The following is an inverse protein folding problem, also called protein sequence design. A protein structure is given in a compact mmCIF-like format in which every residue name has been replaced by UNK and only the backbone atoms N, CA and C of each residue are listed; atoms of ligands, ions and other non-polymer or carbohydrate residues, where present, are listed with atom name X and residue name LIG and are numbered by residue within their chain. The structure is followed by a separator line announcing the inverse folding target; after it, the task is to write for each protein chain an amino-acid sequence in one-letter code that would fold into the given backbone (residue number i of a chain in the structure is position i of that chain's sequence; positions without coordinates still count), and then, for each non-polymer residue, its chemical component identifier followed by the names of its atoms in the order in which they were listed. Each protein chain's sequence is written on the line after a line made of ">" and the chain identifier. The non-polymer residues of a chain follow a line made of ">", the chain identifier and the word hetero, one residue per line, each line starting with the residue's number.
data_IF_450468239369
#
_entry.id   IF_450468239369
#
_cell.length_a   1.000
_cell.length_b   1.000
_cell.length_c   1.000
_cell.angle_alpha   90.00
_cell.angle_beta   90.00
_cell.angle_gamma   90.00
#
_symmetry.space_group_name_H-M   'P 1'
#
loop_
_entity.id
_entity.type
_entity.pdbx_description
1 polymer ?
#
# COMPACT_ATOMS: atom_id res chain seq x y z
N UNK A 1 -18.72 18.27 3.58
CA UNK A 1 -18.43 17.60 2.28
C UNK A 1 -17.44 16.26 3.39
N UNK A 2 -17.71 15.86 2.38
CA UNK A 2 -16.57 14.64 2.92
C UNK A 2 -15.10 15.01 2.15
N UNK A 3 -14.06 15.12 2.87
CA UNK A 3 -12.76 14.60 2.83
C UNK A 3 -12.31 13.86 2.09
N UNK A 4 -12.16 14.03 0.84
CA UNK A 4 -11.75 12.44 -0.06
C UNK A 4 -9.80 12.26 0.51
N UNK A 5 -9.68 11.54 1.21
CA UNK A 5 -7.87 11.04 1.14
C UNK A 5 -7.71 10.61 -0.23
N UNK A 6 -6.61 11.19 -0.50
CA UNK A 6 -6.01 11.25 -1.84
C UNK A 6 -4.14 11.09 -1.80
N UNK A 7 -3.95 10.07 -2.57
CA UNK A 7 -2.61 9.54 -2.20
C UNK A 7 -1.73 10.90 -2.89
N UNK A 8 -1.04 11.06 -1.62
CA UNK A 8 0.21 12.34 -1.79
C UNK A 8 1.86 11.74 -1.71
N UNK A 9 1.52 10.11 -1.27
CA UNK A 9 3.23 10.23 -1.82
C UNK A 9 3.47 8.60 -2.35
N UNK A 10 4.49 8.65 -3.08
CA UNK A 10 4.76 7.02 -3.85
C UNK A 10 6.16 6.53 -3.10
N UNK A 11 5.68 5.29 -3.21
CA UNK A 11 6.29 4.27 -2.76
C UNK A 11 6.64 3.25 -3.86
N UNK A 12 7.85 2.03 -3.93
CA UNK A 12 8.14 1.42 -5.06
C UNK A 12 7.69 -0.10 -4.22
N UNK A 13 7.19 -0.91 -4.95
CA UNK A 13 6.61 -2.41 -4.83
C UNK A 13 7.58 -3.53 -4.85
N UNK A 14 8.34 -3.91 -4.04
CA UNK A 14 9.46 -5.16 -4.27
C UNK A 14 9.01 -6.28 -4.12
N UNK A 15 7.92 -6.28 -3.89
CA UNK A 15 7.43 -8.15 -3.15
C UNK A 15 6.21 -8.38 -3.06
N UNK A 16 5.65 -9.24 -2.79
CA UNK A 16 4.79 -9.56 -1.78
C UNK A 16 4.87 -11.12 -0.90
N UNK A 17 3.69 -11.50 -0.73
CA UNK A 17 3.38 -12.91 0.20
C UNK A 17 1.94 -12.94 0.22
N UNK A 18 1.49 -13.93 -1.08
CA UNK A 18 0.07 -14.79 -0.37
C UNK A 18 -0.30 -15.53 0.58
N UNK A 19 0.90 -16.02 1.38
CA UNK A 19 0.60 -16.96 2.26
C UNK A 19 0.24 -15.90 3.59
N UNK A 20 0.67 -14.58 3.85
CA UNK A 20 0.31 -13.86 5.06
C UNK A 20 -0.06 -12.71 4.55
N UNK A 21 -0.51 -12.72 3.00
CA UNK A 21 -1.57 -11.26 2.58
C UNK A 21 -1.27 -10.34 2.14
N UNK A 22 -0.13 -9.77 1.82
CA UNK A 22 0.20 -8.98 1.89
C UNK A 22 1.85 -8.54 0.86
N UNK A 23 1.70 -6.17 0.40
CA UNK A 23 2.42 -6.11 -0.41
C UNK A 23 3.73 -5.93 0.62
N UNK A 24 5.12 -5.93 -0.23
CA UNK A 24 5.98 -5.49 0.31
C UNK A 24 6.22 -4.14 -0.29
N UNK A 25 6.86 -2.98 0.21
CA UNK A 25 6.54 -1.64 -0.48
C UNK A 25 8.63 -1.23 0.50
N UNK A 26 9.20 -0.86 -0.60
CA UNK A 26 10.27 -0.24 -0.16
C UNK A 26 9.84 1.11 0.02
N UNK A 27 10.20 2.28 1.03
CA UNK A 27 9.93 3.72 1.28
C UNK A 27 11.27 4.40 1.03
N UNK A 28 10.96 5.86 0.97
CA UNK A 28 12.24 6.93 0.58
C UNK A 28 12.89 7.60 2.13
N UNK A 29 12.08 7.38 3.21
CA UNK A 29 12.42 7.76 4.26
C UNK A 29 13.41 7.30 5.31
N UNK A 30 14.33 6.98 5.12
CA UNK A 30 15.69 6.37 5.20
C UNK A 30 15.25 4.85 6.07
N UNK A 31 16.93 4.19 6.13
CA UNK A 31 16.78 3.02 7.03
C UNK A 31 16.25 2.84 8.14
N UNK A 32 16.32 4.06 9.03
CA UNK A 32 15.42 3.93 10.28
C UNK A 32 13.58 3.89 10.39
N UNK A 33 13.45 3.82 9.76
CA UNK A 33 12.07 3.70 9.07
C UNK A 33 11.60 2.13 9.06
N UNK A 34 10.89 1.60 10.06
CA UNK A 34 10.41 0.38 9.83
C UNK A 34 11.76 -0.62 9.80
N UNK A 35 11.50 -1.61 9.18
CA UNK A 35 12.41 -3.06 8.51
C UNK A 35 13.21 -2.41 7.75
N UNK A 36 14.08 -1.27 7.93
CA UNK A 36 15.11 -1.05 7.08
C UNK A 36 14.68 0.12 6.07
N UNK A 37 13.77 0.69 5.88
CA UNK A 37 13.13 1.21 4.87
C UNK A 37 11.75 0.57 4.09
N UNK A 38 11.70 -1.01 4.37
CA UNK A 38 10.80 -1.62 3.92
C UNK A 38 10.03 -1.76 5.06
N UNK A 39 8.45 -1.62 4.22
CA UNK A 39 7.41 -2.01 5.16
C UNK A 39 5.99 -2.96 4.06
N UNK A 40 4.96 -3.66 5.36
CA UNK A 40 4.03 -4.73 4.28
C UNK A 40 2.55 -3.84 4.36
N UNK A 41 1.81 -4.14 3.06
CA UNK A 41 0.61 -3.46 2.58
C UNK A 41 -0.31 -4.51 3.05
N UNK A 42 -1.21 -4.90 3.63
CA UNK A 42 -2.41 -5.93 3.54
C UNK A 42 -2.91 -6.11 1.92
N UNK A 43 -3.47 -7.06 1.33
CA UNK A 43 -4.03 -6.93 0.25
C UNK A 43 -5.66 -6.44 0.41
N UNK A 44 -6.11 -6.44 1.56
CA UNK A 44 -7.61 -6.01 1.62
C UNK A 44 -7.52 -4.77 2.65
N UNK A 45 -6.59 -3.72 2.57
CA UNK A 45 -6.73 -2.48 2.93
C UNK A 45 -7.69 -1.38 2.36
N UNK A 46 -8.76 -1.84 1.93
CA UNK A 46 -9.34 -0.85 0.98
C UNK A 46 -9.43 0.68 1.32
N UNK A 47 -8.34 1.27 2.27
CA UNK A 47 -8.35 2.67 2.31
C UNK A 47 -7.08 3.09 2.43
N UNK A 48 -6.38 2.04 1.82
CA UNK A 48 -4.60 3.01 1.52
C UNK A 48 -4.46 2.34 0.00
N UNK A 49 -4.95 1.29 -0.73
CA UNK A 49 -3.78 1.43 -1.93
C UNK A 49 -5.02 2.03 -2.63
N UNK A 50 -4.75 3.29 -3.40
CA UNK A 50 -5.09 4.12 -4.16
C UNK A 50 -6.79 3.47 -5.00
N UNK A 51 -7.37 4.30 -4.87
CA UNK A 51 -8.91 4.04 -4.83
C UNK A 51 -9.34 4.15 -6.45
N UNK A 52 -8.24 2.93 -6.79
CA UNK A 52 -9.08 2.29 -8.48
C UNK A 52 -10.59 2.06 -7.99
N UNK A 53 -11.62 2.89 -8.85
CA UNK A 53 -12.80 2.30 -9.02
C UNK A 53 -13.06 1.08 -9.73
N UNK A 54 -11.19 0.33 -10.37
CA UNK A 54 -11.59 -0.63 -11.26
C UNK A 54 -11.68 -2.27 -10.22
N UNK A 55 -11.25 -2.22 -9.23
CA UNK A 55 -11.80 -2.85 -7.88
C UNK A 55 -12.90 -3.33 -7.98
N UNK A 56 -14.04 -2.45 -8.12
CA UNK A 56 -14.99 -2.51 -7.25
C UNK A 56 -16.48 -3.50 -8.41
N UNK A 57 -15.47 -4.03 -9.50
CA UNK A 57 -16.44 -4.90 -10.94
C UNK A 57 -15.75 -5.94 -11.06
N UNK A 58 -15.28 -6.76 -10.32
CA UNK A 58 -14.99 -7.91 -10.17
C UNK A 58 -16.32 -8.87 -9.50
N UNK A 59 -17.21 -8.91 -9.84
CA UNK A 59 -18.28 -9.53 -9.42
C UNK A 59 -18.94 -9.35 -10.61
#
# INVERSE_FOLDING_TARGET
>A
MAKKKQADHCVTLVGYDDTGGYWIIKNSWGPLWEEGGYGSVYYESEEYICPSPLLKKRR
#
